data_IF_313067660062
#
_entry.id   IF_313067660062
#
_cell.length_a   1.000
_cell.length_b   1.000
_cell.length_c   1.000
_cell.angle_alpha   90.00
_cell.angle_beta   90.00
_cell.angle_gamma   90.00
#
_symmetry.space_group_name_H-M   'P 1'
#
loop_
_entity.id
_entity.type
_entity.pdbx_description
1 polymer ?
#
# COMPACT_ATOMS: atom_id res chain seq x y z
N UNK A 1 -1.46 25.49 -28.55
CA UNK A 1 -2.96 25.21 -27.50
C UNK A 1 -3.38 23.73 -27.74
N UNK A 2 -2.82 22.96 -29.02
CA UNK A 2 -3.49 21.56 -30.01
C UNK A 2 -2.95 20.66 -28.98
N UNK A 3 -2.02 20.49 -27.90
CA UNK A 3 -1.44 19.14 -27.41
C UNK A 3 -2.67 18.58 -26.26
N UNK A 4 -3.65 19.46 -25.70
CA UNK A 4 -4.48 19.04 -24.62
C UNK A 4 -5.72 18.18 -25.05
N UNK A 5 -6.04 18.27 -26.28
CA UNK A 5 -6.99 17.49 -27.15
C UNK A 5 -6.29 16.19 -27.17
N UNK A 6 -5.71 15.44 -27.90
CA UNK A 6 -5.28 14.37 -27.57
C UNK A 6 -5.06 13.43 -26.46
N UNK A 7 -4.29 14.60 -25.76
CA UNK A 7 -4.77 14.04 -24.26
C UNK A 7 -5.83 13.26 -23.36
N UNK A 8 -6.97 14.39 -23.90
CA UNK A 8 -8.11 13.75 -23.43
C UNK A 8 -8.48 12.60 -24.52
N UNK A 9 -8.60 12.60 -25.26
CA UNK A 9 -9.30 11.67 -26.34
C UNK A 9 -8.49 10.41 -25.99
N UNK A 10 -6.92 10.36 -25.78
CA UNK A 10 -6.38 8.93 -25.38
C UNK A 10 -6.65 8.39 -24.25
N UNK A 11 -7.20 9.43 -22.91
CA UNK A 11 -7.87 9.03 -21.73
C UNK A 11 -8.96 8.11 -22.00
N UNK A 12 -9.85 8.96 -22.85
CA UNK A 12 -11.00 8.58 -23.04
C UNK A 12 -11.40 6.86 -23.19
N UNK A 13 -10.15 6.57 -24.61
CA UNK A 13 -10.06 5.10 -24.99
C UNK A 13 -9.58 4.45 -24.47
N UNK A 14 -8.94 4.72 -23.43
CA UNK A 14 -8.07 3.73 -22.15
C UNK A 14 -9.15 3.50 -20.98
N UNK A 15 -10.27 4.63 -20.42
CA UNK A 15 -11.49 4.50 -19.96
C UNK A 15 -12.40 3.35 -20.54
N UNK A 16 -12.36 3.44 -21.65
CA UNK A 16 -13.59 2.45 -22.52
C UNK A 16 -12.99 0.78 -22.20
N UNK A 17 -11.60 0.81 -22.53
CA UNK A 17 -10.72 -0.34 -22.53
C UNK A 17 -11.07 -1.22 -21.55
N UNK A 18 -10.80 -0.33 -20.29
CA UNK A 18 -10.39 -0.93 -18.71
C UNK A 18 -11.65 -1.07 -18.24
N UNK A 19 -12.97 0.02 -18.53
CA UNK A 19 -14.58 -0.76 -18.28
C UNK A 19 -14.70 -1.97 -19.01
N UNK A 20 -14.56 -2.39 -20.23
CA UNK A 20 -15.19 -3.06 -20.76
C UNK A 20 -14.26 -4.53 -20.29
N UNK A 21 -12.87 -4.61 -20.08
CA UNK A 21 -12.19 -5.30 -19.58
C UNK A 21 -12.59 -5.74 -18.18
N UNK A 22 -12.97 -4.92 -17.30
CA UNK A 22 -13.62 -4.89 -16.22
C UNK A 22 -14.90 -5.99 -16.36
N UNK A 23 -15.92 -5.35 -17.24
CA UNK A 23 -17.53 -5.96 -17.02
C UNK A 23 -16.54 -7.17 -18.00
N UNK A 24 -15.69 -7.19 -18.68
CA UNK A 24 -15.39 -8.95 -19.56
C UNK A 24 -15.05 -9.58 -18.35
N UNK A 25 -13.90 -9.43 -17.07
CA UNK A 25 -13.52 -9.99 -16.46
C UNK A 25 -14.77 -10.57 -14.86
N UNK A 26 -15.30 -9.73 -14.65
CA UNK A 26 -16.61 -9.98 -14.30
C UNK A 26 -17.52 -10.82 -14.52
N UNK A 27 -17.61 -11.20 -15.74
CA UNK A 27 -18.84 -11.87 -17.02
C UNK A 27 -17.75 -13.16 -17.00
N UNK A 28 -16.60 -13.83 -17.05
CA UNK A 28 -16.04 -14.48 -16.32
C UNK A 28 -15.55 -15.31 -15.34
N UNK A 29 -15.47 -14.43 -14.46
CA UNK A 29 -15.40 -15.00 -12.99
C UNK A 29 -17.09 -15.19 -12.00
N UNK A 30 -17.78 -14.36 -12.79
CA UNK A 30 -19.43 -14.93 -11.67
C UNK A 30 -19.55 -16.30 -12.58
N UNK A 31 -20.14 -17.42 -11.55
CA UNK A 31 -20.54 -18.50 -11.76
C UNK A 31 -21.94 -17.81 -12.42
N UNK A 32 -22.10 -19.24 -12.89
CA UNK A 32 -23.89 -19.20 -14.11
C UNK A 32 -24.96 -18.98 -12.82
N UNK A 33 -25.33 -17.90 -12.54
CA UNK A 33 -26.26 -17.65 -11.19
C UNK A 33 -27.54 -17.06 -13.00
N UNK A 34 -28.65 -17.05 -12.31
CA UNK A 34 -29.54 -16.61 -13.08
C UNK A 34 -29.70 -15.23 -13.36
N UNK A 35 -29.72 -15.13 -15.12
CA UNK A 35 -29.26 -13.80 -15.28
C UNK A 35 -29.44 -11.93 -15.45
N UNK A 36 -30.91 -12.23 -14.39
CA UNK A 36 -31.37 -11.29 -13.61
C UNK A 36 -30.97 -10.48 -12.29
N UNK A 37 -29.91 -11.01 -11.48
CA UNK A 37 -29.40 -10.67 -10.32
C UNK A 37 -28.29 -9.59 -10.50
N UNK A 38 -27.48 -10.59 -11.87
CA UNK A 38 -26.05 -9.99 -11.74
C UNK A 38 -25.48 -8.85 -12.75
N UNK A 39 -26.29 -8.28 -13.51
CA UNK A 39 -26.37 -6.76 -14.32
C UNK A 39 -26.96 -5.55 -13.45
N UNK A 40 -27.55 -5.36 -12.12
CA UNK A 40 -27.62 -4.69 -11.80
C UNK A 40 -26.24 -4.29 -10.77
N UNK A 41 -25.78 -5.22 -10.41
CA UNK A 41 -24.38 -5.62 -9.55
C UNK A 41 -23.31 -5.05 -10.84
N UNK A 42 -23.06 -5.72 -11.81
CA UNK A 42 -22.36 -5.28 -12.55
C UNK A 42 -21.90 -4.15 -12.96
N UNK A 43 -23.67 -3.27 -13.14
CA UNK A 43 -23.58 -1.66 -13.64
C UNK A 43 -23.01 -0.81 -12.57
N UNK A 44 -23.32 -1.60 -11.42
CA UNK A 44 -23.28 -0.50 -9.79
C UNK A 44 -21.71 -0.56 -9.58
N UNK A 45 -21.21 -2.18 -9.99
CA UNK A 45 -19.55 -2.24 -9.94
C UNK A 45 -18.71 -1.57 -11.22
N UNK A 46 -19.54 -1.37 -11.97
CA UNK A 46 -18.96 -0.63 -12.86
C UNK A 46 -18.69 0.68 -12.70
N UNK A 47 -19.81 1.35 -12.26
CA UNK A 47 -19.75 2.87 -12.01
C UNK A 47 -18.82 3.12 -10.94
N UNK A 48 -18.69 2.70 -10.39
CA UNK A 48 -18.13 2.52 -8.71
C UNK A 48 -16.24 2.55 -9.14
N UNK A 49 -16.26 1.49 -9.57
CA UNK A 49 -14.79 1.04 -10.36
C UNK A 49 -14.07 2.20 -11.43
N UNK A 50 -15.09 2.50 -12.16
CA UNK A 50 -14.63 3.34 -13.16
C UNK A 50 -13.90 4.56 -12.63
N UNK A 51 -14.16 5.24 -11.86
CA UNK A 51 -13.38 6.79 -11.47
C UNK A 51 -11.97 5.95 -10.49
N UNK A 52 -11.92 4.85 -10.02
CA UNK A 52 -10.62 4.60 -9.05
C UNK A 52 -9.80 4.33 -9.91
N UNK A 53 -10.37 3.04 -11.26
CA UNK A 53 -9.49 2.88 -12.49
C UNK A 53 -9.18 3.48 -12.80
N UNK A 54 -9.51 4.57 -13.04
CA UNK A 54 -9.29 5.97 -13.83
C UNK A 54 -8.05 6.40 -13.37
N UNK A 55 -8.59 6.76 -11.89
CA UNK A 55 -7.31 7.47 -10.99
C UNK A 55 -6.10 6.48 -11.07
N UNK A 56 -6.27 5.26 -11.02
CA UNK A 56 -5.16 4.31 -10.69
C UNK A 56 -4.31 3.90 -12.18
N UNK A 57 -5.43 4.65 -13.26
CA UNK A 57 -4.95 4.55 -14.69
C UNK A 57 -3.93 5.57 -14.85
N UNK A 58 -4.56 6.56 -14.49
CA UNK A 58 -4.08 8.05 -14.77
C UNK A 58 -2.88 7.87 -13.73
N UNK A 59 -2.32 7.51 -12.67
CA UNK A 59 -1.22 7.45 -11.66
C UNK A 59 -0.48 6.74 -11.99
N UNK A 60 -1.03 5.75 -12.41
CA UNK A 60 0.00 4.38 -13.01
C UNK A 60 0.71 4.91 -14.43
N UNK A 61 -0.34 5.57 -15.41
CA UNK A 61 0.63 6.46 -16.63
C UNK A 61 1.37 7.30 -16.03
N UNK A 62 0.64 8.35 -15.32
CA UNK A 62 1.67 9.26 -15.03
C UNK A 62 3.34 9.18 -14.52
N UNK A 63 2.97 7.92 -13.54
CA UNK A 63 3.72 7.13 -12.77
C UNK A 63 5.00 6.65 -13.98
N UNK A 64 4.10 5.74 -14.43
CA UNK A 64 5.21 5.33 -15.72
C UNK A 64 5.33 6.26 -16.76
N UNK A 65 5.40 7.09 -16.94
CA UNK A 65 5.87 8.29 -18.23
C UNK A 65 6.70 9.16 -17.28
N UNK A 66 6.78 9.32 -16.11
CA UNK A 66 7.68 9.62 -15.33
C UNK A 66 9.03 9.22 -15.11
N UNK A 67 8.64 7.67 -14.81
CA UNK A 67 9.33 6.98 -14.92
C UNK A 67 10.05 6.27 -16.70
N UNK A 68 9.49 6.39 -17.50
CA UNK A 68 9.85 6.17 -18.72
C UNK A 68 10.61 7.19 -19.29
N UNK A 69 10.01 9.00 -18.99
CA UNK A 69 11.20 9.83 -19.22
C UNK A 69 12.27 9.60 -18.40
N UNK A 70 12.55 9.18 -16.94
CA UNK A 70 13.66 9.11 -16.62
C UNK A 70 14.75 7.69 -17.01
N UNK A 71 14.01 7.00 -17.57
CA UNK A 71 14.94 6.03 -17.57
C UNK A 71 14.57 5.53 -19.55
N UNK A 72 13.87 6.33 -20.15
CA UNK A 72 14.12 6.57 -21.65
C UNK A 72 15.50 6.83 -22.33
N UNK A 73 16.20 5.46 -22.76
CA UNK A 73 17.14 5.51 -23.38
C UNK A 73 18.15 4.79 -22.27
N UNK A 74 17.76 4.54 -21.38
CA UNK A 74 18.34 3.65 -20.22
C UNK A 74 18.40 2.41 -20.45
N UNK A 75 19.17 1.46 -20.79
CA UNK A 75 19.48 -0.14 -20.80
C UNK A 75 18.96 -0.48 -19.45
N UNK A 76 18.82 -2.06 -19.09
CA UNK A 76 17.92 -2.76 -17.91
C UNK A 76 18.96 -2.93 -17.05
N UNK A 77 20.66 -2.66 -17.06
CA UNK A 77 21.33 -2.33 -16.01
C UNK A 77 21.51 -1.24 -15.54
N UNK A 78 21.44 -0.07 -16.08
CA UNK A 78 21.23 1.70 -16.37
C UNK A 78 19.65 1.70 -15.04
N UNK A 79 18.83 1.48 -15.51
CA UNK A 79 17.54 1.36 -14.76
C UNK A 79 17.72 0.75 -13.27
N UNK A 80 18.18 -0.33 -13.04
CA UNK A 80 19.11 -1.26 -12.22
C UNK A 80 19.51 -0.38 -11.03
N UNK A 81 20.31 -0.10 -12.10
CA UNK A 81 21.27 1.05 -10.93
C UNK A 81 21.17 2.66 -10.24
N UNK A 82 20.26 3.02 -11.53
CA UNK A 82 19.22 3.93 -11.02
C UNK A 82 18.25 4.32 -9.68
N UNK A 83 17.94 2.44 -10.36
CA UNK A 83 16.34 2.59 -8.72
C UNK A 83 17.36 2.51 -7.30
N UNK A 84 18.34 1.69 -7.40
CA UNK A 84 19.70 1.51 -6.19
C UNK A 84 19.98 3.05 -6.04
N UNK A 85 20.65 3.68 -6.68
CA UNK A 85 20.92 5.32 -6.15
C UNK A 85 20.14 6.07 -5.68
N UNK A 86 18.83 5.99 -6.20
CA UNK A 86 17.76 6.58 -5.56
C UNK A 86 17.61 6.31 -4.51
N UNK A 87 18.02 5.35 -4.41
CA UNK A 87 17.90 4.78 -2.42
C UNK A 87 18.79 4.76 -1.56
N UNK A 88 20.06 5.59 -2.34
CA UNK A 88 21.21 6.52 -1.17
C UNK A 88 20.93 7.51 -0.41
N UNK A 89 21.80 7.36 0.88
CA UNK A 89 21.56 8.24 1.55
C UNK A 89 22.13 9.74 1.21
N UNK A 90 21.44 10.55 1.27
CA UNK A 90 22.00 12.00 1.05
C UNK A 90 23.68 12.27 0.83
N UNK A 91 23.99 11.84 1.78
CA UNK A 91 25.97 12.00 2.49
C UNK A 91 26.11 11.31 1.12
N UNK A 92 25.68 10.44 0.18
CA UNK A 92 26.80 9.24 -0.27
C UNK A 92 25.92 9.26 -2.09
N UNK A 93 25.10 10.98 -2.29
CA UNK A 93 24.39 10.97 -3.80
C UNK A 93 25.77 11.17 -4.57
N UNK A 94 27.10 11.86 -4.26
CA UNK A 94 28.02 11.80 -5.27
C UNK A 94 28.74 10.43 -5.66
N UNK A 95 28.22 9.47 -5.09
CA UNK A 95 28.69 8.20 -5.12
C UNK A 95 27.76 7.62 -6.27
N UNK A 96 26.73 7.81 -6.10
CA UNK A 96 25.45 7.86 -6.98
C UNK A 96 25.85 8.25 -8.60
N UNK A 97 26.32 8.97 -8.34
CA UNK A 97 26.92 10.57 -9.68
C UNK A 97 27.98 9.53 -10.16
N UNK A 98 28.67 9.40 -9.54
CA UNK A 98 30.41 8.01 -9.72
C UNK A 98 29.55 6.70 -10.25
N UNK A 99 29.01 6.15 -9.95
CA UNK A 99 28.54 4.84 -10.17
C UNK A 99 27.94 4.75 -11.55
N UNK A 100 27.03 6.02 -11.76
CA UNK A 100 26.25 6.30 -13.08
C UNK A 100 26.93 6.39 -14.18
N UNK A 101 27.67 7.37 -13.83
CA UNK A 101 29.03 7.47 -14.85
C UNK A 101 30.16 6.37 -15.30
N UNK A 102 30.07 5.66 -14.32
CA UNK A 102 31.03 4.42 -14.47
C UNK A 102 30.27 3.42 -15.64
N UNK A 103 29.07 3.05 -14.72
CA UNK A 103 28.26 2.29 -15.81
C UNK A 103 28.42 2.76 -17.23
N UNK A 104 28.38 3.94 -17.87
CA UNK A 104 28.06 4.69 -18.67
C UNK A 104 29.65 3.90 -19.69
N UNK A 105 30.35 4.31 -19.33
CA UNK A 105 32.04 3.51 -19.41
C UNK A 105 32.52 2.10 -19.86
N UNK A 106 31.35 1.77 -18.76
CA UNK A 106 30.95 -0.10 -19.52
C UNK A 106 30.29 -0.56 -20.65
N UNK A 107 31.23 -0.58 -21.51
CA UNK A 107 30.62 -1.42 -23.26
C UNK A 107 29.58 -2.67 -23.51
N UNK A 108 30.29 -3.60 -22.77
CA UNK A 108 29.66 -4.68 -22.93
C UNK A 108 28.54 -5.46 -21.57
N UNK A 109 27.75 -5.54 -22.42
CA UNK A 109 26.27 -5.86 -21.40
C UNK A 109 26.88 -6.88 -20.58
N UNK A 110 27.23 -8.28 -20.54
CA UNK A 110 27.75 -8.87 -19.41
C UNK A 110 28.59 -7.93 -17.72
N UNK A 111 29.11 -7.30 -18.46
CA UNK A 111 30.08 -6.58 -17.58
C UNK A 111 29.00 -5.35 -16.60
N UNK A 112 28.29 -4.92 -17.89
CA UNK A 112 27.32 -3.65 -17.11
C UNK A 112 26.71 -4.53 -16.34
N UNK A 113 25.58 -5.46 -16.65
CA UNK A 113 25.09 -5.83 -15.35
C UNK A 113 25.71 -6.79 -14.10
N UNK A 114 27.25 -6.93 -14.27
CA UNK A 114 27.83 -7.38 -13.57
C UNK A 114 28.15 -6.06 -12.82
N UNK A 115 28.42 -4.75 -12.94
CA UNK A 115 29.24 -3.75 -12.13
C UNK A 115 27.67 -3.06 -11.47
N UNK A 116 26.43 -3.63 -12.57
CA UNK A 116 25.19 -2.82 -12.08
C UNK A 116 25.03 -3.41 -10.90
N UNK A 117 25.13 -4.55 -10.64
CA UNK A 117 24.73 -5.82 -9.49
C UNK A 117 25.38 -5.51 -8.20
N UNK A 118 27.13 -5.41 -8.82
CA UNK A 118 28.15 -5.19 -8.03
C UNK A 118 27.49 -3.36 -6.84
N UNK A 119 27.50 -2.31 -7.64
CA UNK A 119 27.09 -1.18 -6.95
C UNK A 119 25.46 -1.47 -6.35
N UNK A 120 24.98 -2.06 -6.94
CA UNK A 120 23.43 -2.54 -6.40
C UNK A 120 23.96 -3.04 -4.93
N UNK A 121 24.38 -4.05 -5.02
CA UNK A 121 25.19 -4.80 -3.79
C UNK A 121 25.47 -3.68 -2.86
N UNK A 122 26.37 -2.94 -3.26
CA UNK A 122 27.34 -1.96 -2.52
C UNK A 122 26.21 -0.75 -2.39
N UNK A 123 25.32 -0.37 -2.77
CA UNK A 123 24.51 0.36 -1.93
C UNK A 123 23.22 -0.07 -0.82
N UNK A 124 23.04 -1.50 -1.16
CA UNK A 124 22.42 -2.24 -0.28
C UNK A 124 22.80 -2.56 1.19
N UNK A 125 23.58 -2.96 0.81
CA UNK A 125 24.71 -3.52 2.04
C UNK A 125 26.05 -2.78 1.71
N UNK A 126 26.20 -1.81 2.45
CA UNK A 126 27.67 -0.65 2.83
C UNK A 126 27.93 -1.12 3.14
N UNK A 127 29.97 -1.02 2.49
CA UNK A 127 31.22 -2.53 3.02
C UNK A 127 31.38 -1.84 4.51
N UNK A 128 31.16 -0.95 5.40
CA UNK A 128 31.72 -0.04 6.27
C UNK A 128 30.23 -0.11 7.54
N UNK A 129 29.58 -0.98 7.41
CA UNK A 129 28.63 -1.27 8.33
C UNK A 129 28.31 -2.23 8.82
N UNK A 130 27.71 -2.51 9.89
CA UNK A 130 27.89 -4.15 10.73
C UNK A 130 27.74 -5.14 10.29
N UNK A 131 28.75 -5.64 9.48
CA UNK A 131 28.32 -6.30 8.63
C UNK A 131 28.13 -8.34 9.57
N UNK A 132 28.69 -8.31 10.25
CA UNK A 132 28.80 -9.33 11.67
C UNK A 132 26.96 -9.09 12.28
N UNK A 133 26.97 -7.93 12.37
CA UNK A 133 25.13 -7.97 13.01
C UNK A 133 24.24 -7.86 11.56
N UNK A 134 24.11 -7.30 10.93
CA UNK A 134 23.51 -8.03 9.58
C UNK A 134 23.91 -9.24 9.02
N UNK A 135 24.72 -9.93 9.22
CA UNK A 135 24.66 -11.48 9.39
C UNK A 135 24.15 -12.56 10.28
N UNK A 136 24.02 -11.67 11.59
CA UNK A 136 23.34 -12.51 12.73
C UNK A 136 22.08 -11.60 12.57
N UNK A 137 21.63 -11.10 12.49
CA UNK A 137 20.25 -10.36 11.71
C UNK A 137 19.46 -11.45 10.64
N UNK A 138 20.40 -11.58 9.89
CA UNK A 138 19.41 -12.78 8.26
C UNK A 138 19.74 -14.22 8.88
N UNK A 139 20.79 -14.51 10.06
CA UNK A 139 20.32 -16.08 10.12
C UNK A 139 19.58 -15.68 10.94
N UNK A 140 19.14 -15.00 12.04
CA UNK A 140 18.17 -15.09 13.41
C UNK A 140 16.72 -15.11 12.56
N UNK A 141 16.71 -14.36 11.40
CA UNK A 141 15.66 -13.86 10.56
C UNK A 141 15.10 -15.36 10.05
N UNK A 142 15.96 -16.19 9.23
CA UNK A 142 15.77 -17.35 8.80
C UNK A 142 15.72 -18.63 9.97
N UNK A 143 16.37 -18.84 10.81
CA UNK A 143 15.66 -19.35 12.09
C UNK A 143 14.37 -19.27 12.89
N UNK A 144 14.12 -17.77 12.99
CA UNK A 144 12.67 -18.04 13.39
C UNK A 144 11.97 -18.19 12.17
N UNK A 145 11.69 -17.65 10.84
CA UNK A 145 11.41 -18.54 9.98
C UNK A 145 10.83 -19.87 10.08
N UNK A 146 12.18 -20.59 9.88
CA UNK A 146 11.91 -21.96 10.06
C UNK A 146 11.10 -22.41 11.27
N UNK A 147 11.58 -22.25 12.05
CA UNK A 147 11.01 -21.98 13.71
C UNK A 147 9.25 -21.85 13.38
N UNK A 148 8.76 -20.92 13.01
CA UNK A 148 7.61 -20.21 12.92
C UNK A 148 6.80 -21.51 12.25
N UNK A 149 7.42 -21.75 10.79
CA UNK A 149 7.00 -22.53 9.98
C UNK A 149 6.92 -24.18 10.70
N UNK A 150 8.04 -24.63 11.51
CA UNK A 150 7.67 -25.91 12.04
C UNK A 150 6.75 -25.91 13.28
N UNK A 151 6.41 -24.50 14.13
CA UNK A 151 5.58 -24.22 15.22
C UNK A 151 4.16 -24.45 14.60
N UNK A 152 3.88 -23.81 13.51
CA UNK A 152 2.31 -23.64 13.05
C UNK A 152 2.31 -24.93 12.10
N UNK A 153 3.04 -25.67 11.86
CA UNK A 153 2.36 -26.85 11.07
C UNK A 153 2.27 -27.75 11.80
N UNK A 154 2.60 -27.78 13.57
CA UNK A 154 1.90 -28.59 14.52
C UNK A 154 0.84 -28.22 15.17
N UNK A 155 0.26 -27.08 15.04
CA UNK A 155 -0.75 -26.11 15.53
C UNK A 155 -2.21 -25.95 14.96
N UNK A 156 -1.51 -24.98 13.69
CA UNK A 156 -2.21 -24.77 12.68
C UNK A 156 -1.91 -24.84 11.29
N UNK A 157 -2.17 -25.99 10.70
CA UNK A 157 -1.04 -25.93 9.43
C UNK A 157 -1.26 -25.00 8.40
N UNK A 158 -2.93 -24.27 8.47
CA UNK A 158 -3.02 -23.63 7.62
C UNK A 158 -2.57 -22.32 7.72
N UNK A 159 -1.92 -21.73 8.51
CA UNK A 159 -1.38 -20.57 8.67
C UNK A 159 0.41 -20.68 8.58
N UNK A 160 1.15 -22.12 8.03
CA UNK A 160 2.39 -22.49 7.77
C UNK A 160 2.95 -21.31 6.81
N UNK A 161 1.99 -21.53 5.16
CA UNK A 161 2.44 -20.24 4.37
C UNK A 161 2.45 -18.69 4.81
N UNK A 162 1.36 -18.55 5.73
CA UNK A 162 1.60 -16.70 6.17
C UNK A 162 2.64 -16.77 6.80
N UNK A 163 2.40 -17.88 8.40
CA UNK A 163 3.94 -17.23 9.36
C UNK A 163 5.18 -17.53 8.62
N UNK A 164 5.87 -18.59 7.64
CA UNK A 164 6.92 -18.46 6.78
C UNK A 164 7.30 -17.09 6.36
N UNK A 165 6.18 -16.95 5.53
CA UNK A 165 6.42 -15.23 4.39
C UNK A 165 6.58 -14.26 5.49
N UNK A 166 5.60 -14.03 6.25
CA UNK A 166 5.70 -13.19 7.02
C UNK A 166 6.93 -12.68 8.05
N UNK A 167 7.42 -13.79 8.72
CA UNK A 167 9.16 -13.92 8.89
C UNK A 167 9.84 -13.65 8.28
N UNK A 168 9.80 -14.14 6.88
CA UNK A 168 10.91 -13.97 6.21
C UNK A 168 10.73 -12.57 5.85
N UNK A 169 9.96 -11.98 5.00
CA UNK A 169 9.32 -10.51 5.00
C UNK A 169 10.12 -9.41 6.58
N UNK A 170 9.32 -9.74 7.44
CA UNK A 170 9.94 -8.96 8.93
C UNK A 170 11.15 -9.49 8.58
N UNK A 171 11.80 -10.51 8.73
CA UNK A 171 13.77 -10.53 8.29
C UNK A 171 14.41 -9.76 7.82
N UNK A 172 14.08 -9.78 6.45
CA UNK A 172 14.31 -9.13 5.35
C UNK A 172 14.54 -7.52 5.53
N UNK A 173 13.60 -7.04 6.44
CA UNK A 173 13.40 -5.65 6.64
C UNK A 173 13.77 -5.49 7.46
N UNK A 174 13.97 -6.20 8.47
CA UNK A 174 15.05 -6.52 10.17
C UNK A 174 16.74 -5.84 9.55
N UNK A 175 17.23 -6.98 8.10
CA UNK A 175 18.45 -6.81 7.81
C UNK A 175 18.77 -5.60 7.11
N UNK A 176 17.44 -4.78 6.33
CA UNK A 176 17.61 -3.68 5.87
C UNK A 176 17.68 -2.46 7.02
N UNK A 177 17.11 -2.39 7.98
CA UNK A 177 17.03 -1.60 8.57
C UNK A 177 18.31 -1.53 9.44
N UNK A 178 18.79 -2.90 9.73
CA UNK A 178 20.41 -2.84 10.51
C UNK A 178 21.46 -2.19 9.42
N UNK A 179 21.25 -2.65 7.98
CA UNK A 179 22.42 -2.10 7.19
C UNK A 179 22.34 -0.90 7.09
N UNK A 180 20.99 -0.40 7.34
CA UNK A 180 21.66 0.95 7.45
C UNK A 180 21.62 2.09 8.26
N UNK A 181 21.55 1.76 9.68
CA UNK A 181 21.77 1.88 11.06
C UNK A 181 23.24 2.61 10.75
N UNK A 182 23.79 3.60 10.26
CA UNK A 182 25.04 3.73 9.66
C UNK A 182 25.43 5.06 10.75
N UNK A 183 24.25 5.60 11.90
CA UNK A 183 24.74 6.51 12.26
C UNK A 183 23.45 6.86 13.56
N UNK A 184 24.04 7.20 15.16
CA UNK A 184 22.87 6.99 15.93
C UNK A 184 21.83 8.14 16.07
N UNK A 185 21.87 9.18 15.02
CA UNK A 185 21.13 9.79 14.88
C UNK A 185 20.04 10.05 14.14
N UNK A 186 19.07 9.78 14.92
CA UNK A 186 17.39 10.36 14.08
C UNK A 186 16.99 10.01 15.09
N UNK A 187 15.50 10.98 16.07
CA UNK A 187 14.35 10.30 16.84
C UNK A 187 13.31 9.61 15.91
N UNK A 188 14.02 8.73 16.82
CA UNK A 188 12.97 7.24 16.70
C UNK A 188 11.57 8.42 16.41
N UNK A 189 10.80 7.16 14.96
CA UNK A 189 9.02 7.79 15.11
C UNK A 189 8.85 7.41 16.56
N UNK A 190 7.72 8.39 17.01
CA UNK A 190 7.01 8.68 18.09
C UNK A 190 6.78 7.05 18.92
N UNK A 191 7.11 6.90 20.01
CA UNK A 191 7.34 5.21 20.49
C UNK A 191 5.49 4.91 20.16
N UNK A 192 4.37 5.83 20.53
CA UNK A 192 3.27 5.34 20.11
C UNK A 192 2.62 4.87 18.84
N UNK A 193 3.23 5.62 17.40
CA UNK A 193 3.00 5.23 16.56
C UNK A 193 3.59 3.71 15.66
N UNK A 194 4.60 3.35 17.03
CA UNK A 194 5.69 2.19 16.64
C UNK A 194 4.71 1.03 17.35
N UNK A 195 4.13 1.71 18.67
CA UNK A 195 3.01 0.69 19.74
C UNK A 195 2.06 0.33 18.68
N UNK A 196 1.29 1.12 18.51
CA UNK A 196 -0.19 0.79 17.20
C UNK A 196 -0.09 0.17 16.15
N UNK A 197 1.08 0.42 15.65
CA UNK A 197 1.64 -0.80 14.01
C UNK A 197 1.35 -1.93 14.72
N UNK A 198 2.53 -1.58 15.96
CA UNK A 198 2.66 -3.22 16.16
C UNK A 198 1.94 -3.66 16.42
N UNK A 199 0.70 -2.95 17.66
CA UNK A 199 -0.65 -3.84 18.33
C UNK A 199 -1.52 -4.15 17.46
N UNK A 200 -1.45 -3.44 15.99
CA UNK A 200 -2.52 -3.52 14.92
C UNK A 200 -2.31 -5.07 14.06
N UNK A 201 -0.56 -5.26 14.03
CA UNK A 201 -0.33 -6.62 13.58
C UNK A 201 -0.79 -7.68 14.16
N UNK A 202 -0.56 -7.35 15.97
CA UNK A 202 -0.38 -8.73 16.79
C UNK A 202 -2.18 -9.26 16.63
N UNK A 203 -2.88 -8.33 16.89
CA UNK A 203 -4.05 -7.90 16.71
C UNK A 203 -5.02 -8.83 15.74
N UNK A 204 -4.38 -8.57 14.66
CA UNK A 204 -4.61 -9.04 13.19
C UNK A 204 -3.73 -10.51 13.06
N UNK A 205 -2.93 -10.93 13.63
CA UNK A 205 -2.67 -12.25 13.30
C UNK A 205 -3.35 -12.93 14.46
N UNK A 206 -3.39 -12.33 16.07
CA UNK A 206 -4.51 -13.50 16.90
C UNK A 206 -5.83 -13.49 16.30
N UNK A 207 -6.40 -12.86 15.36
CA UNK A 207 -8.00 -12.90 15.18
C UNK A 207 -8.00 -14.05 13.75
N UNK A 208 -6.65 -13.71 12.85
CA UNK A 208 -6.88 -14.94 11.86
C UNK A 208 -6.60 -16.36 12.71
N UNK A 209 -5.62 -16.47 13.60
CA UNK A 209 -5.16 -17.86 14.08
C UNK A 209 -6.31 -18.00 15.03
N UNK A 210 -7.46 -17.29 15.46
CA UNK A 210 -8.33 -17.69 16.14
C UNK A 210 -9.41 -17.84 15.64
N UNK A 211 -9.70 -17.54 14.49
CA UNK A 211 -10.58 -17.90 12.98
C UNK A 211 -10.23 -19.38 12.55
N UNK A 212 -8.97 -19.34 11.86
CA UNK A 212 -8.70 -20.67 11.75
C UNK A 212 -8.50 -21.69 12.77
N UNK A 213 -8.77 -21.61 14.21
CA UNK A 213 -8.93 -22.28 14.65
C UNK A 213 -10.14 -23.13 15.48
N UNK A 214 -11.25 -21.97 15.45
CA UNK A 214 -12.46 -22.05 15.61
C UNK A 214 -13.26 -22.74 14.90
N UNK A 215 -12.80 -22.45 13.75
CA UNK A 215 -13.32 -23.25 12.25
C UNK A 215 -12.44 -23.92 11.07
N UNK A 216 -12.42 -25.67 11.38
CA UNK A 216 -11.87 -26.38 11.25
C UNK A 216 -12.50 -26.59 9.71
N UNK A 217 -13.40 -25.96 8.90
CA UNK A 217 -13.21 -26.27 7.42
C UNK A 217 -12.84 -25.30 6.51
N UNK A 218 -12.34 -23.86 7.68
CA UNK A 218 -11.66 -23.04 7.12
C UNK A 218 -10.17 -23.05 6.44
N UNK A 219 -10.10 -22.94 5.33
CA UNK A 219 -8.45 -23.17 4.28
C UNK A 219 -8.38 -21.78 4.56
N UNK A 220 -7.12 -21.07 4.52
CA UNK A 220 -6.33 -19.79 4.23
C UNK A 220 -5.50 -20.30 3.23
N UNK A 221 -5.91 -20.08 1.55
CA UNK A 221 -5.68 -20.47 0.73
C UNK A 221 -3.62 -19.26 0.27
N UNK A 222 -3.39 -20.09 -0.48
CA UNK A 222 -1.87 -19.84 -0.39
C UNK A 222 -1.81 -17.98 -1.11
N UNK A 223 -2.34 -17.67 -1.93
CA UNK A 223 -2.19 -16.28 -2.44
C UNK A 223 -3.20 -15.03 -1.39
N UNK A 224 -4.36 -16.11 -0.23
CA UNK A 224 -4.14 -15.04 0.58
C UNK A 224 -3.46 -14.49 1.40
N UNK A 225 -3.30 -16.11 2.21
CA UNK A 225 -1.38 -16.04 3.20
C UNK A 225 -0.69 -15.13 2.77
N UNK A 226 -0.25 -15.01 1.41
CA UNK A 226 0.62 -14.12 1.13
C UNK A 226 0.28 -12.86 1.33
N UNK A 227 -0.72 -12.26 0.43
CA UNK A 227 -1.51 -11.20 0.65
C UNK A 227 -1.36 -10.76 2.20
N UNK A 228 -1.91 -11.43 3.05
CA UNK A 228 -1.96 -10.86 4.42
C UNK A 228 -0.30 -10.91 4.93
N UNK A 229 0.08 -11.98 4.71
CA UNK A 229 2.01 -11.72 5.53
C UNK A 229 2.45 -10.26 4.34
N UNK A 230 2.13 -9.83 3.30
CA UNK A 230 2.67 -8.62 2.77
C UNK A 230 2.40 -7.27 3.18
N UNK A 231 0.72 -7.24 3.23
CA UNK A 231 0.39 -6.39 4.26
C UNK A 231 0.63 -6.00 6.05
N UNK A 232 0.67 -6.83 6.07
CA UNK A 232 1.36 -6.84 7.78
C UNK A 232 2.46 -5.95 7.77
N UNK A 233 3.73 -7.15 6.90
CA UNK A 233 4.79 -7.00 7.25
C UNK A 233 5.34 -5.42 6.57
N UNK A 234 4.14 -5.01 5.34
CA UNK A 234 4.11 -3.39 4.99
C UNK A 234 3.85 -2.62 5.99
N UNK A 235 3.02 -3.01 6.47
CA UNK A 235 2.35 -1.82 7.65
C UNK A 235 3.08 -1.90 8.87
N UNK A 236 3.57 -2.93 9.26
CA UNK A 236 4.81 -2.89 10.07
C UNK A 236 6.27 -2.18 9.92
N UNK A 237 6.43 -2.24 8.83
CA UNK A 237 7.62 -1.24 8.09
C UNK A 237 7.41 0.32 8.23
N UNK A 238 5.97 0.38 8.00
CA UNK A 238 6.32 1.32 7.94
C UNK A 238 5.54 2.32 9.11
N UNK A 239 5.57 1.72 10.40
CA UNK A 239 5.50 1.93 11.54
C UNK A 239 6.77 2.36 11.93
N UNK A 240 7.68 1.07 12.09
CA UNK A 240 8.48 1.11 12.51
C UNK A 240 9.71 2.20 12.33
N UNK A 241 9.97 2.13 10.85
CA UNK A 241 10.92 2.65 9.89
C UNK A 241 9.99 3.68 8.66
N UNK A 242 9.45 4.70 9.27
CA UNK A 242 8.54 4.90 8.20
C UNK A 242 9.50 5.58 7.04
N UNK A 243 9.80 5.51 5.73
CA UNK A 243 10.31 6.21 4.83
C UNK A 243 10.84 7.95 5.25
N UNK A 244 11.59 7.98 4.72
CA UNK A 244 11.84 9.83 5.31
C UNK A 244 10.84 10.42 4.23
N UNK A 245 10.75 10.48 2.90
CA UNK A 245 9.28 10.99 2.44
C UNK A 245 8.06 10.92 2.80
N UNK A 246 7.93 9.84 3.79
CA UNK A 246 6.44 9.65 4.77
C UNK A 246 6.47 10.41 6.22
N UNK A 247 7.53 11.19 6.48
CA UNK A 247 7.88 12.05 7.74
C UNK A 247 7.77 13.14 7.74
N UNK A 248 7.85 13.99 6.55
CA UNK A 248 8.31 15.11 6.14
C UNK A 248 7.66 16.32 7.32
N UNK A 249 5.53 15.76 7.60
CA UNK A 249 4.96 16.34 7.98
C UNK A 249 4.23 16.00 8.98
N UNK A 250 4.52 16.50 9.92
CA UNK A 250 3.90 15.55 11.80
C UNK A 250 2.48 15.98 11.31
N UNK A 251 1.66 16.90 11.03
CA UNK A 251 0.05 17.33 11.10
C UNK A 251 -0.15 15.66 9.97
N UNK A 252 0.25 16.11 8.89
CA UNK A 252 -0.18 15.25 7.73
C UNK A 252 -0.56 13.42 8.49
N UNK A 253 0.50 13.26 9.17
CA UNK A 253 0.77 12.05 9.71
C UNK A 253 -0.52 11.88 10.81
N UNK A 254 -0.59 12.83 11.58
CA UNK A 254 -1.73 12.76 13.03
C UNK A 254 -3.06 12.84 11.95
N UNK A 255 -3.27 13.47 10.96
CA UNK A 255 -4.74 13.87 10.45
C UNK A 255 -4.74 12.56 9.65
N UNK A 256 -3.78 11.80 9.07
CA UNK A 256 -3.64 10.52 8.54
C UNK A 256 -4.62 9.49 9.02
N UNK A 257 -3.35 9.25 10.45
CA UNK A 257 -3.99 8.38 11.14
C UNK A 257 -5.43 8.43 11.99
N UNK A 258 -5.57 9.80 12.21
CA UNK A 258 -6.78 9.92 13.20
C UNK A 258 -8.04 9.39 12.12
N UNK A 259 -7.89 9.70 10.92
CA UNK A 259 -8.95 9.34 9.21
C UNK A 259 -9.19 8.09 9.69
N UNK A 260 -7.89 7.11 9.73
CA UNK A 260 -7.76 5.47 9.66
C UNK A 260 -8.87 5.10 10.33
N UNK A 261 -8.42 5.74 12.30
CA UNK A 261 -8.94 5.58 13.21
C UNK A 261 -10.71 5.21 13.43
N UNK A 262 -10.89 6.29 12.77
CA UNK A 262 -12.31 7.40 12.48
C UNK A 262 -13.02 6.27 10.95
N UNK A 263 -12.53 5.70 10.29
CA UNK A 263 -12.83 4.99 9.37
C UNK A 263 -13.28 4.19 9.67
N UNK A 264 -12.28 2.78 10.67
CA UNK A 264 -12.52 1.55 11.36
C UNK A 264 -13.13 1.46 12.25
N UNK A 265 -13.20 2.95 13.00
CA UNK A 265 -14.64 3.06 13.75
C UNK A 265 -16.18 3.08 13.39
N UNK A 266 -15.62 4.07 12.21
CA UNK A 266 -17.46 4.20 11.54
C UNK A 266 -17.91 2.81 10.89
N UNK A 267 -16.94 1.73 10.56
CA UNK A 267 -17.33 0.88 10.23
C UNK A 267 -18.05 -0.36 11.25
N UNK A 268 -16.90 -0.43 12.21
CA UNK A 268 -17.50 -1.20 13.82
C UNK A 268 -19.19 -0.12 13.79
N UNK A 269 -19.56 0.76 13.98
CA UNK A 269 -20.75 1.68 14.16
C UNK A 269 -21.76 0.69 13.23
N UNK A 270 -21.24 1.20 11.67
CA UNK A 270 -22.01 1.10 10.53
C UNK A 270 -22.76 -0.86 10.94
N UNK A 271 -21.69 -1.62 11.05
CA UNK A 271 -21.91 -3.27 11.25
C UNK A 271 -23.14 -3.36 12.67
N UNK A 272 -22.11 -2.35 13.53
CA UNK A 272 -23.30 -2.80 15.23
C UNK A 272 -24.72 -1.92 14.69
N UNK A 273 -25.17 -1.21 13.98
CA UNK A 273 -26.22 -0.15 13.81
C UNK A 273 -27.25 -0.72 12.33
N UNK A 274 -26.74 -1.66 11.73
CA UNK A 274 -27.33 -2.21 10.09
C UNK A 274 -27.47 -3.45 10.84
N UNK A 275 -28.84 -3.87 10.83
CA UNK A 275 -29.79 -4.85 11.17
C UNK A 275 -29.25 -6.43 10.38
N UNK A 276 -28.94 -7.29 10.95
CA UNK A 276 -28.46 -8.63 10.76
C UNK A 276 -28.63 -9.01 8.98
N UNK A 277 -30.25 -8.80 8.60
CA UNK A 277 -30.97 -8.75 7.35
C UNK A 277 -30.09 -7.99 6.37
N UNK A 278 -29.37 -6.48 6.58
CA UNK A 278 -28.73 -5.89 5.70
C UNK A 278 -27.39 -5.86 5.38
N UNK A 279 -27.11 -6.82 5.18
CA UNK A 279 -25.62 -7.17 5.09
C UNK A 279 -24.92 -6.68 4.09
N UNK A 280 -25.64 -6.38 2.87
CA UNK A 280 -25.23 -5.64 1.93
C UNK A 280 -24.66 -4.21 1.81
N UNK A 281 -25.24 -3.60 3.22
CA UNK A 281 -24.58 -2.40 3.50
C UNK A 281 -23.12 -2.16 4.16
N UNK A 282 -22.96 -3.31 4.15
CA UNK A 282 -21.35 -3.35 4.36
C UNK A 282 -20.51 -3.41 3.70
N UNK A 283 -21.08 -4.14 2.87
CA UNK A 283 -20.03 -3.77 1.47
C UNK A 283 -20.08 -2.82 0.50
N UNK A 284 -21.15 -2.19 0.60
CA UNK A 284 -21.21 -0.30 0.12
C UNK A 284 -20.24 0.32 0.83
N UNK A 285 -20.16 0.39 2.48
CA UNK A 285 -19.52 0.57 3.29
C UNK A 285 -17.69 0.73 2.93
N UNK A 286 -17.31 -0.19 2.48
CA UNK A 286 -15.45 -0.92 2.71
C UNK A 286 -15.48 0.20 1.03
N UNK A 287 -16.04 0.29 0.14
CA UNK A 287 -16.01 0.67 -1.22
C UNK A 287 -16.05 2.75 -1.12
N UNK A 288 -16.96 3.13 -0.24
CA UNK A 288 -17.12 4.34 -0.41
C UNK A 288 -16.22 5.14 0.26
N UNK A 289 -16.80 4.43 2.04
CA UNK A 289 -15.99 5.41 3.20
C UNK A 289 -14.70 5.42 2.71
N UNK A 290 -13.77 4.13 3.13
CA UNK A 290 -12.26 4.55 2.45
C UNK A 290 -11.75 5.54 1.66
N UNK A 291 -12.35 5.27 0.62
CA UNK A 291 -12.00 6.17 -0.67
C UNK A 291 -11.67 7.60 -0.56
N UNK A 292 -13.62 7.60 -0.09
CA UNK A 292 -13.69 9.18 0.65
C UNK A 292 -13.11 9.89 1.53
N UNK A 293 -12.53 9.39 2.33
CA UNK A 293 -11.82 9.20 3.50
C UNK A 293 -10.57 9.56 3.40
N UNK A 294 -9.98 8.99 2.55
CA UNK A 294 -8.84 9.19 1.60
C UNK A 294 -8.61 10.92 0.57
N UNK A 295 -9.51 10.34 -0.34
CA UNK A 295 -9.76 11.80 -1.30
C UNK A 295 -9.30 13.27 -0.15
N UNK A 296 -10.38 13.00 0.41
CA UNK A 296 -10.54 14.11 1.63
C UNK A 296 -9.32 14.74 2.29
N UNK A 297 -8.77 13.45 3.06
CA UNK A 297 -7.34 14.06 4.07
C UNK A 297 -6.51 14.12 2.96
N UNK A 298 -6.25 13.96 1.75
CA UNK A 298 -4.67 14.08 0.96
C UNK A 298 -5.07 15.68 0.19
N UNK A 299 -6.26 16.22 0.09
CA UNK A 299 -6.78 17.23 -0.40
C UNK A 299 -6.78 18.14 0.74
N UNK A 300 -7.31 18.01 1.57
CA UNK A 300 -7.37 19.21 2.86
C UNK A 300 -6.15 19.42 3.31
N UNK A 301 -5.35 18.15 3.64
CA UNK A 301 -3.99 18.08 4.26
C UNK A 301 -3.17 19.26 2.95
N UNK A 302 -3.23 18.89 1.90
CA UNK A 302 -2.38 19.41 0.61
C UNK A 302 -3.11 21.08 0.69
N UNK A 303 -3.81 21.50 0.67
CA UNK A 303 -4.54 22.84 1.16
C UNK A 303 -3.97 23.69 2.36
N UNK A 304 -3.98 22.78 3.56
CA UNK A 304 -3.69 23.23 5.14
C UNK A 304 -1.54 23.25 5.07
N UNK A 305 -0.95 22.39 4.23
CA UNK A 305 0.06 22.03 4.48
C UNK A 305 1.07 22.80 2.77
N UNK A 306 -0.17 23.19 1.49
CA UNK A 306 0.74 24.00 0.51
C UNK A 306 1.08 22.75 -0.21
N UNK A 307 1.46 21.44 -0.39
CA UNK A 307 2.50 20.40 -0.54
C UNK A 307 1.58 19.27 -0.71
N UNK A 308 1.92 19.26 -2.03
CA UNK A 308 1.18 17.35 -2.48
C UNK A 308 2.15 16.20 -1.67
N UNK A 309 3.12 16.06 -1.43
CA UNK A 309 4.18 15.07 -0.71
C UNK A 309 3.36 15.24 0.84
N UNK A 310 2.96 16.63 1.51
CA UNK A 310 2.18 16.18 2.52
C UNK A 310 1.13 15.51 2.68
N UNK A 311 0.15 15.63 1.52
CA UNK A 311 -1.14 14.98 1.22
C UNK A 311 -1.14 13.74 1.26
N UNK A 312 -0.48 13.14 0.68
CA UNK A 312 -0.06 12.01 0.08
C UNK A 312 0.19 11.10 1.35
N UNK A 313 1.42 12.00 1.96
CA UNK A 313 1.88 11.30 3.25
C UNK A 313 0.53 11.08 4.06
N UNK A 314 -0.54 11.75 4.38
CA UNK A 314 -1.06 12.38 5.42
C UNK A 314 -2.45 10.96 4.84
N UNK A 315 -2.60 10.35 3.10
CA UNK A 315 -3.18 9.35 2.46
C UNK A 315 -2.66 7.89 2.95
N UNK A 316 -1.36 8.20 2.94
CA UNK A 316 -0.62 6.49 3.03
C UNK A 316 -1.02 6.21 4.44
N UNK A 317 -0.63 7.15 5.64
CA UNK A 317 -0.87 6.88 7.02
C UNK A 317 -2.45 6.66 7.34
N UNK A 318 -3.48 7.60 6.63
CA UNK A 318 -4.78 6.95 6.91
C UNK A 318 -5.00 5.39 5.89
N UNK A 319 -4.38 5.15 5.04
CA UNK A 319 -4.70 3.72 4.35
C UNK A 319 -3.83 2.60 5.39
N UNK A 320 -3.12 2.64 6.04
CA UNK A 320 -2.06 1.84 6.34
C UNK A 320 -3.23 1.99 7.95
N UNK A 321 -3.70 2.91 8.66
CA UNK A 321 -4.82 2.46 9.98
C UNK A 321 -5.71 1.68 9.56
N UNK A 322 -6.40 2.46 8.24
CA UNK A 322 -7.65 1.72 8.14
C UNK A 322 -7.60 0.25 7.48
N UNK A 323 -6.39 -0.33 6.61
CA UNK A 323 -6.22 -1.48 6.35
C UNK A 323 -5.94 -2.38 7.85
N UNK A 324 -5.30 -1.73 8.59
CA UNK A 324 -4.77 -2.68 9.81
C UNK A 324 -6.37 -2.99 11.01
N UNK A 325 -6.68 -1.37 11.31
CA UNK A 325 -7.63 -1.80 11.80
C UNK A 325 -8.82 -2.15 11.57
N UNK A 326 -9.35 -1.91 10.44
CA UNK A 326 -10.44 -2.11 9.71
C UNK A 326 -10.45 -4.00 9.23
N UNK A 327 -9.55 -3.93 8.99
CA UNK A 327 -9.50 -5.81 8.41
C UNK A 327 -9.79 -6.16 9.78
N UNK A 328 -9.09 -5.98 10.78
CA UNK A 328 -9.49 -6.64 12.57
C UNK A 328 -11.45 -6.43 12.69
N UNK A 329 -11.85 -5.25 12.64
CA UNK A 329 -13.17 -4.67 12.72
C UNK A 329 -14.02 -5.68 11.88
N UNK A 330 -13.62 -5.52 10.64
CA UNK A 330 -14.09 -6.17 9.56
C UNK A 330 -14.49 -7.94 9.78
N UNK A 331 -13.55 -8.63 10.36
CA UNK A 331 -13.56 -10.08 10.79
C UNK A 331 -14.09 -10.06 11.89
N UNK A 332 -14.15 -9.75 12.97
CA UNK A 332 -14.64 -9.78 14.30
C UNK A 332 -16.66 -9.80 13.64
N UNK A 333 -16.77 -8.51 13.05
CA UNK A 333 -18.16 -8.44 12.61
C UNK A 333 -18.93 -9.65 11.60
N UNK A 334 -18.18 -9.73 10.57
CA UNK A 334 -18.37 -10.95 9.55
C UNK A 334 -18.29 -12.43 10.56
N UNK A 335 -17.46 -12.63 11.25
CA UNK A 335 -18.08 -13.71 12.05
C UNK A 335 -19.02 -13.57 13.17
N UNK A 336 -19.37 -12.60 13.68
CA UNK A 336 -20.35 -11.76 14.57
C UNK A 336 -21.97 -12.29 13.72
N UNK A 337 -21.90 -11.73 12.41
CA UNK A 337 -22.81 -12.54 11.50
C UNK A 337 -22.87 -13.90 10.81
N UNK A 338 -21.76 -14.63 10.72
CA UNK A 338 -21.97 -15.80 10.78
C UNK A 338 -22.66 -16.53 11.80
N UNK A 339 -21.96 -16.59 13.07
CA UNK A 339 -22.62 -17.03 14.19
C UNK A 339 -23.91 -16.71 14.19
N UNK A 340 -24.89 -15.83 13.85
CA UNK A 340 -25.79 -15.27 13.62
C UNK A 340 -26.81 -15.95 12.52
N UNK A 341 -25.89 -16.50 11.70
CA UNK A 341 -26.50 -17.74 10.81
C UNK A 341 -26.96 -16.12 9.36
N UNK A 342 -26.24 -15.58 9.59
CA UNK A 342 -26.38 -14.19 8.36
C UNK A 342 -25.30 -14.55 7.39
N UNK A 343 -25.47 -14.23 6.23
CA UNK A 343 -24.01 -13.95 5.21
C UNK A 343 -23.95 -12.94 4.63
N UNK A 344 -23.14 -12.39 5.07
CA UNK A 344 -22.96 -10.50 4.48
C UNK A 344 -22.78 -10.50 3.47
N UNK A 345 -22.75 -10.71 2.29
CA UNK A 345 -22.60 -10.18 1.13
C UNK A 345 -23.08 -11.21 -0.09
N UNK A 346 -22.99 -12.24 -0.05
CA UNK A 346 -24.39 -12.63 -1.01
C UNK A 346 -25.21 -14.01 -0.07
N UNK A 347 -26.20 -13.66 0.06
CA UNK A 347 -27.12 -14.93 0.35
C UNK A 347 -27.10 -16.25 0.31
N UNK A 348 -26.36 -16.63 -0.50
CA UNK A 348 -26.34 -17.73 -1.50
C UNK A 348 -25.49 -18.99 -0.09
N UNK A 349 -26.42 -19.98 0.43
CA UNK A 349 -26.15 -20.73 0.85
C UNK A 349 -25.20 -21.55 0.91
N UNK A 350 -24.46 -21.73 -0.67
CA UNK A 350 -23.35 -21.91 -0.79
C UNK A 350 -21.88 -21.70 -0.60
N UNK A 351 -21.86 -20.29 -0.12
CA UNK A 351 -20.50 -19.93 0.21
C UNK A 351 -20.74 -19.48 1.83
N UNK A 352 -21.55 -20.69 2.85
CA UNK A 352 -21.49 -20.34 4.18
C UNK A 352 -20.65 -21.20 4.63
N UNK A 353 -19.55 -21.12 4.27
CA UNK A 353 -17.98 -21.94 4.79
C UNK A 353 -17.48 -20.38 5.57
N UNK A 354 -17.36 -20.33 6.90
CA UNK A 354 -16.63 -19.25 7.87
C UNK A 354 -15.35 -18.94 6.69
N UNK A 355 -14.80 -19.79 6.09
CA UNK A 355 -13.45 -19.65 5.31
C UNK A 355 -13.70 -18.16 4.58
N UNK A 356 -14.79 -18.25 3.39
CA UNK A 356 -15.33 -17.25 2.40
C UNK A 356 -15.40 -15.65 3.14
N UNK A 357 -15.22 -15.76 4.43
CA UNK A 357 -15.42 -14.34 5.81
C UNK A 357 -13.57 -14.10 5.46
N UNK A 358 -12.73 -14.88 5.50
CA UNK A 358 -11.16 -14.41 6.16
C UNK A 358 -10.82 -13.92 4.53
N UNK A 359 -11.38 -14.92 3.31
CA UNK A 359 -10.76 -14.33 1.74
C UNK A 359 -11.16 -13.31 1.63
N UNK A 360 -12.59 -12.81 2.07
CA UNK A 360 -13.12 -11.47 1.38
C UNK A 360 -12.48 -10.33 2.57
N UNK A 361 -12.55 -10.76 3.75
CA UNK A 361 -11.71 -9.67 4.77
C UNK A 361 -10.06 -9.45 4.13
N UNK A 362 -9.75 -10.13 3.38
CA UNK A 362 -8.07 -10.02 3.40
C UNK A 362 -8.56 -9.32 1.29
N UNK A 363 -9.57 -10.02 1.29
CA UNK A 363 -9.46 -9.24 -0.55
C UNK A 363 -9.96 -7.84 -0.42
N UNK A 364 -11.44 -7.28 0.26
CA UNK A 364 -11.74 -6.10 0.43
C UNK A 364 -10.50 -5.10 0.88
N UNK A 365 -10.43 -5.37 2.31
CA UNK A 365 -9.43 -4.73 3.07
C UNK A 365 -8.06 -4.14 2.98
N UNK A 366 -7.50 -5.42 2.02
CA UNK A 366 -6.24 -5.43 1.91
C UNK A 366 -5.67 -5.16 0.36
N UNK A 367 -6.17 -5.55 -0.40
CA UNK A 367 -6.06 -5.63 -2.08
C UNK A 367 -7.23 -4.68 -2.56
N UNK A 368 -8.64 -4.76 -2.20
CA UNK A 368 -9.54 -3.74 -3.06
C UNK A 368 -9.48 -2.33 -2.50
N UNK A 369 -9.71 -1.77 -0.88
CA UNK A 369 -9.34 -1.02 -0.61
C UNK A 369 -8.13 -0.22 -1.04
N UNK A 370 -6.52 -0.29 -1.10
CA UNK A 370 -5.52 0.22 -1.22
C UNK A 370 -5.69 0.39 -2.88
N UNK A 371 -6.33 -0.53 -3.49
CA UNK A 371 -6.40 -0.41 -5.23
C UNK A 371 -6.84 0.74 -5.47
N UNK A 372 -8.08 0.76 -5.01
CA UNK A 372 -9.40 1.65 -4.88
C UNK A 372 -8.58 3.12 -4.38
N UNK A 373 -8.55 3.37 -3.37
CA UNK A 373 -8.08 4.11 -2.49
C UNK A 373 -6.95 5.55 -2.45
N UNK A 374 -6.32 4.50 -2.84
CA UNK A 374 -4.40 5.09 -3.19
C UNK A 374 -4.34 6.21 -4.78
N UNK A 375 -5.29 6.05 -5.82
CA UNK A 375 -5.94 6.75 -6.72
C UNK A 375 -6.03 7.60 -6.71
N UNK A 376 -7.14 7.28 -5.92
CA UNK A 376 -8.09 8.96 -5.28
C UNK A 376 -7.64 9.61 -4.58
N UNK A 377 -6.70 9.20 -3.18
CA UNK A 377 -5.53 9.67 -2.86
C UNK A 377 -4.69 11.03 -3.81
N UNK A 378 -4.06 9.95 -4.30
CA UNK A 378 -3.41 11.19 -5.35
C UNK A 378 -3.95 12.04 -6.36
N UNK A 379 -5.21 12.15 -6.99
CA UNK A 379 -6.36 12.70 -7.58
C UNK A 379 -6.46 14.29 -5.96
N UNK A 380 -6.66 13.49 -5.49
CA UNK A 380 -7.10 14.78 -4.29
C UNK A 380 -5.96 15.78 -3.47
N UNK A 381 -4.95 15.08 -3.41
CA UNK A 381 -3.63 15.98 -3.42
C UNK A 381 -3.03 16.91 -4.40
N UNK A 382 -3.49 16.03 -5.52
CA UNK A 382 -3.38 16.73 -6.96
C UNK A 382 -4.15 18.06 -6.94
N UNK A 383 -5.65 18.13 -6.86
CA UNK A 383 -6.33 18.79 -6.93
C UNK A 383 -5.94 20.06 -6.01
N UNK A 384 -6.05 19.57 -4.57
CA UNK A 384 -5.59 20.59 -3.34
C UNK A 384 -4.05 21.28 -3.82
N UNK A 385 -3.28 20.60 -4.61
CA UNK A 385 -2.24 21.82 -4.93
C UNK A 385 -2.59 22.64 -6.20
N UNK A 386 -3.30 22.60 -7.04
CA UNK A 386 -3.76 23.09 -8.20
C UNK A 386 -5.04 24.51 -7.34
N UNK A 387 -5.86 24.16 -6.19
CA UNK A 387 -6.32 24.99 -5.51
C UNK A 387 -5.70 26.07 -4.54
N UNK A 388 -4.38 25.56 -4.28
CA UNK A 388 -3.55 27.34 -3.54
C UNK A 388 -2.88 27.94 -4.56
N UNK A 389 -3.00 28.25 -5.86
CA UNK A 389 -3.09 29.05 -6.84
C UNK A 389 -1.92 29.56 -7.20
N UNK A 390 -0.93 29.51 -8.30
CA UNK A 390 0.19 30.06 -7.93
C UNK A 390 0.64 30.85 -6.92
N UNK A 391 1.72 30.87 -6.63
CA UNK A 391 2.21 31.59 -5.54
C UNK A 391 2.69 32.80 -6.45
N UNK A 392 1.74 33.99 -5.73
CA UNK A 392 1.87 35.22 -6.22
C UNK A 392 3.77 35.13 -5.79
N UNK A 393 4.62 35.12 -7.05
CA UNK A 393 6.15 35.24 -6.40
C UNK A 393 5.90 36.59 -6.00
N UNK A 394 5.92 36.98 -5.12
CA UNK A 394 5.66 37.94 -4.08
C UNK A 394 7.19 38.90 -5.01
N UNK A 395 7.89 39.74 -6.26
CA UNK A 395 8.75 39.88 -6.19
C UNK A 395 8.90 40.80 -5.59
N UNK A 396 9.49 40.86 -4.57
CA UNK A 396 10.27 41.80 -3.38
C UNK A 396 10.93 42.43 -5.04
N UNK A 397 10.67 43.85 -5.49
CA UNK A 397 11.79 44.45 -5.98
C UNK A 397 12.39 44.64 -4.65
N UNK A 398 13.34 44.26 -4.65
CA UNK A 398 14.41 45.12 -4.00
C UNK A 398 15.11 46.26 -4.77
N UNK A 399 14.46 47.33 -4.32
CA UNK A 399 15.09 48.88 -4.79
C UNK A 399 16.51 47.99 -4.82
N UNK A 400 17.21 48.57 -6.02
CA UNK A 400 18.24 49.15 -6.38
C UNK A 400 18.54 50.49 -5.23
N UNK A 401 19.33 49.75 -4.11
CA UNK A 401 19.87 50.86 -3.23
C UNK A 401 20.95 51.38 -3.99
N UNK A 402 20.77 52.68 -4.48
CA UNK A 402 21.71 53.60 -5.29
C UNK A 402 23.18 53.69 -4.89
N UNK A 403 23.85 52.74 -5.27
CA UNK A 403 25.54 53.15 -4.83
C UNK A 403 25.81 54.47 -5.22
N UNK A 404 25.96 55.14 -4.50
CA UNK A 404 26.22 56.61 -4.73
C UNK A 404 28.62 56.47 -4.51
#
# INVERSE_FOLDING_TARGET
MTGSRGLWVGTLLVFAAVDVGYVLLLGLSSPRAPEEALRPYLVESAILASPAALAGALVWVAWRWRLAVRFAGLDLPARLLATAVATLPADRRDWGVAMTAELAHVRRRRERWRFALGCTRAAVFPPRGHRALVAIVAALSVAVAAGSGLATARTLPELRVFAVTFAGLVGVLATVAVSRASRPRRPAPGLPIAAAGLAGVVAAVALTAYYLRTEATVVLDRHAAVTLAVALAAGLWLSLAPPRALTTSRRARRAGLAVGVATAAGLALNAHLNDIAAGQIIGLYLLTVPVTALFLTAFFVTLADRSFWAGLQAAVWALVATCLLGFGVYLVETFRYWRAGVHPIDGDGIYGAAGVQLHEAIGWMLTAVPALALPFAVFGAALGTLSTGPREAVVRFVPASESS
#
